data_IF_021951160232
#
_entry.id   IF_021951160232
#
_cell.length_a   1.000
_cell.length_b   1.000
_cell.length_c   1.000
_cell.angle_alpha   90.00
_cell.angle_beta   90.00
_cell.angle_gamma   90.00
#
_symmetry.space_group_name_H-M   'P 1'
#
loop_
_entity.id
_entity.type
_entity.pdbx_description
1 polymer ?
#
# COMPACT_ATOMS: atom_id res chain seq x y z
N UNK A 1 -16.26 -1.35 -10.46
CA UNK A 1 -17.25 -1.87 -10.43
C UNK A 1 -17.57 -1.90 -8.87
N UNK A 2 -18.79 -0.73 -8.94
CA UNK A 2 -19.47 -0.46 -7.81
C UNK A 2 -20.87 -1.24 -7.03
N UNK A 3 -20.26 -1.56 -5.68
CA UNK A 3 -21.00 -2.01 -4.79
C UNK A 3 -20.54 -3.53 -4.78
N UNK A 4 -19.95 -4.06 -3.90
CA UNK A 4 -20.22 -5.60 -3.13
C UNK A 4 -19.92 -5.28 -1.21
N UNK A 5 -20.52 -4.80 -0.97
CA UNK A 5 -20.56 -5.42 0.75
C UNK A 5 -20.85 -7.08 0.88
N UNK A 6 -19.59 -7.32 1.28
CA UNK A 6 -18.94 -8.41 1.63
C UNK A 6 -17.40 -8.92 1.60
N UNK A 7 -16.47 -8.29 1.61
CA UNK A 7 -14.77 -8.63 1.53
C UNK A 7 -14.90 -9.85 2.30
N UNK A 8 -15.18 -11.03 1.97
CA UNK A 8 -15.15 -12.54 2.63
C UNK A 8 -14.51 -13.19 1.45
N UNK A 9 -13.14 -13.12 1.73
CA UNK A 9 -11.87 -13.54 1.50
C UNK A 9 -11.01 -13.02 -0.32
N UNK A 10 -11.56 -13.65 -0.81
CA UNK A 10 -11.18 -13.68 -2.28
C UNK A 10 -11.00 -12.32 -3.03
N UNK A 11 -12.14 -11.79 -2.83
CA UNK A 11 -11.97 -10.57 -3.13
C UNK A 11 -10.57 -9.00 -2.79
N UNK A 12 -10.36 -9.46 -1.65
CA UNK A 12 -9.78 -8.46 -0.99
C UNK A 12 -8.64 -8.61 -1.09
N UNK A 13 -7.83 -9.30 -2.21
CA UNK A 13 -6.61 -9.87 -3.02
C UNK A 13 -6.24 -8.75 -4.11
N UNK A 14 -7.79 -8.20 -4.89
CA UNK A 14 -8.21 -7.15 -5.53
C UNK A 14 -7.17 -5.42 -5.09
N UNK A 15 -7.63 -5.63 -3.71
CA UNK A 15 -7.09 -4.22 -2.92
C UNK A 15 -5.25 -4.21 -2.53
N UNK A 16 -4.83 -5.11 -3.32
CA UNK A 16 -2.85 -4.96 -3.08
C UNK A 16 -2.85 -3.59 -3.54
N UNK A 17 -1.98 -2.52 -2.87
CA UNK A 17 -1.85 -1.19 -2.66
C UNK A 17 -3.31 -0.42 -2.68
N UNK A 18 -4.20 -0.48 -2.62
CA UNK A 18 -5.04 0.43 -2.37
C UNK A 18 -5.02 0.77 -0.75
N UNK A 19 -4.61 0.03 -0.11
CA UNK A 19 -4.91 0.79 1.31
C UNK A 19 -3.21 1.64 1.83
N UNK A 20 -2.60 2.41 1.27
CA UNK A 20 -1.87 3.09 1.01
C UNK A 20 -2.34 4.02 -0.06
N UNK A 21 -2.45 3.64 -1.20
CA UNK A 21 -3.03 4.43 -2.29
C UNK A 21 -4.26 5.15 -2.41
N UNK A 22 -5.02 4.66 -1.22
CA UNK A 22 -6.08 5.33 -0.88
C UNK A 22 -5.73 7.25 0.15
N UNK A 23 -5.10 6.53 0.83
CA UNK A 23 -4.22 7.52 2.37
C UNK A 23 -3.64 8.64 1.01
N UNK A 24 -3.11 8.13 0.05
CA UNK A 24 -2.27 9.36 -1.00
C UNK A 24 -3.25 10.02 -1.63
N UNK A 25 -4.09 9.25 -2.05
CA UNK A 25 -5.04 9.67 -3.14
C UNK A 25 -5.72 11.10 -2.28
N UNK A 26 -6.29 10.57 -1.15
CA UNK A 26 -7.00 11.62 -0.61
C UNK A 26 -6.12 12.90 0.42
N UNK A 27 -5.11 12.01 0.67
CA UNK A 27 -4.52 13.21 1.37
C UNK A 27 -3.50 14.47 0.43
N UNK A 28 -3.54 14.04 -0.87
CA UNK A 28 -3.55 14.71 -2.37
C UNK A 28 -4.62 15.52 -2.64
N UNK A 29 -5.68 15.41 -2.21
CA UNK A 29 -7.17 16.08 -2.57
C UNK A 29 -7.55 15.63 -3.72
N UNK A 30 -6.95 14.55 -4.25
CA UNK A 30 -7.27 13.69 -5.57
C UNK A 30 -6.87 14.73 -6.84
N UNK A 31 -5.97 15.48 -6.85
CA UNK A 31 -5.13 16.04 -7.75
C UNK A 31 -3.90 16.33 -8.15
N UNK A 32 -3.35 15.32 -7.21
CA UNK A 32 -1.62 15.64 -7.56
C UNK A 32 -1.43 14.31 -8.09
N UNK A 33 -2.05 13.22 -8.00
CA UNK A 33 -1.79 12.13 -8.48
C UNK A 33 -3.41 11.47 -8.85
N UNK A 34 -3.51 10.52 -10.00
CA UNK A 34 -4.40 10.16 -10.63
C UNK A 34 -4.58 8.51 -9.58
N UNK A 35 -6.00 8.19 -9.62
CA UNK A 35 -6.41 6.48 -8.96
C UNK A 35 -4.95 5.12 -9.29
N UNK A 36 -4.61 5.43 -10.94
CA UNK A 36 -3.77 4.17 -10.89
C UNK A 36 -2.30 4.76 -10.34
N UNK A 37 -1.95 5.98 -10.46
CA UNK A 37 -0.28 6.55 -9.65
C UNK A 37 -0.52 5.86 -7.96
N UNK A 38 -1.53 6.31 -7.31
CA UNK A 38 -1.97 6.28 -6.14
C UNK A 38 -1.69 4.66 -5.62
N UNK A 39 -2.42 3.86 -6.42
CA UNK A 39 -2.22 2.57 -6.57
C UNK A 39 -0.82 1.74 -6.93
N UNK A 40 -0.24 2.65 -7.37
CA UNK A 40 1.01 1.99 -7.89
C UNK A 40 2.31 2.27 -6.87
N UNK A 41 2.20 3.26 -6.33
CA UNK A 41 2.99 4.28 -5.13
C UNK A 41 2.24 3.67 -4.14
N UNK A 42 0.94 2.82 -3.60
CA UNK A 42 0.72 1.70 -2.66
C UNK A 42 1.25 0.27 -2.90
N UNK A 43 1.13 0.24 -4.26
CA UNK A 43 2.15 -1.31 -4.57
C UNK A 43 3.61 -1.06 -4.07
N UNK A 44 4.36 -0.09 -4.54
CA UNK A 44 5.50 -0.59 -4.03
C UNK A 44 5.65 -0.30 -2.12
N UNK A 45 4.73 0.55 -1.67
CA UNK A 45 5.09 0.48 0.01
C UNK A 45 4.40 -1.38 0.36
N UNK A 46 3.36 -1.49 -0.22
CA UNK A 46 3.09 -3.21 0.22
C UNK A 46 4.00 -3.62 -0.07
N UNK A 47 4.98 -4.21 -1.07
CA UNK A 47 5.94 -4.63 -1.43
C UNK A 47 7.36 -4.67 -0.49
N UNK A 48 7.78 -2.85 0.16
CA UNK A 48 8.88 -3.10 0.88
C UNK A 48 8.31 -3.56 2.34
N UNK A 49 6.90 -3.16 2.21
CA UNK A 49 6.39 -3.93 4.01
C UNK A 49 6.67 -5.81 4.14
N UNK A 50 6.21 -6.35 3.03
CA UNK A 50 5.87 -7.94 3.10
C UNK A 50 8.06 -8.02 3.06
N UNK A 51 8.27 -7.63 2.46
CA UNK A 51 10.25 -7.48 2.76
C UNK A 51 10.45 -7.36 4.04
N UNK A 52 10.60 -6.28 4.69
CA UNK A 52 10.10 -6.10 6.19
C UNK A 52 9.50 -7.30 6.90
N UNK A 53 8.80 -7.73 6.76
CA UNK A 53 8.21 -9.11 7.54
C UNK A 53 8.72 -10.30 7.65
N UNK A 54 9.78 -10.23 6.25
CA UNK A 54 10.23 -11.92 5.72
C UNK A 54 9.21 -12.29 4.68
N UNK A 55 7.89 -11.57 4.37
CA UNK A 55 7.35 -12.27 3.66
C UNK A 55 7.74 -12.39 2.07
N UNK A 56 8.19 -11.73 1.78
CA UNK A 56 8.34 -11.42 0.32
C UNK A 56 10.31 -10.74 0.46
N UNK A 57 10.52 -11.64 -0.89
CA UNK A 57 12.03 -11.32 -1.31
C UNK A 57 12.49 -9.68 -1.76
N UNK A 58 13.91 -9.34 -1.73
CA UNK A 58 13.96 -8.25 -2.17
C UNK A 58 13.85 -8.44 -3.85
N UNK A 59 14.86 -9.58 -4.47
CA UNK A 59 14.71 -9.42 -6.20
C UNK A 59 13.13 -9.59 -6.35
N UNK A 60 12.15 -9.58 -6.06
CA UNK A 60 11.31 -9.81 -5.76
C UNK A 60 10.36 -8.55 -5.83
N UNK A 61 11.18 -8.07 -4.92
CA UNK A 61 10.76 -6.66 -4.89
C UNK A 61 11.09 -5.34 -5.86
N UNK A 62 12.51 -5.32 -6.01
CA UNK A 62 13.09 -4.68 -7.17
C UNK A 62 12.49 -5.00 -8.34
N UNK A 63 12.37 -6.62 -9.14
CA UNK A 63 11.46 -6.69 -9.95
C UNK A 63 10.04 -6.46 -10.33
N UNK A 64 9.10 -5.82 -9.17
CA UNK A 64 7.96 -5.45 -8.93
C UNK A 64 8.16 -3.83 -9.22
N UNK A 65 9.06 -3.13 -8.73
CA UNK A 65 9.42 -1.86 -8.59
C UNK A 65 10.26 -1.53 -10.14
N UNK A 66 10.71 -2.28 -10.65
CA UNK A 66 11.04 -2.22 -12.61
C UNK A 66 9.72 -2.57 -13.27
N UNK A 67 8.77 -3.00 -12.97
CA UNK A 67 8.12 -3.49 -13.62
C UNK A 67 7.20 -2.24 -13.75
N UNK A 68 6.65 -1.46 -12.39
CA UNK A 68 6.02 0.01 -12.11
C UNK A 68 6.47 1.02 -12.82
N UNK A 69 7.74 1.47 -13.19
CA UNK A 69 8.76 1.89 -13.23
C UNK A 69 8.79 2.08 -15.02
N UNK A 70 8.66 0.98 -15.90
CA UNK A 70 8.73 0.70 -16.99
C UNK A 70 7.55 0.98 -17.85
N UNK A 71 5.96 0.92 -16.65
CA UNK A 71 5.05 1.34 -16.79
C UNK A 71 4.28 3.09 -16.56
N UNK A 72 5.98 3.60 -16.51
CA UNK A 72 5.96 5.26 -16.22
C UNK A 72 4.96 6.05 -15.23
N UNK A 73 4.78 4.34 -13.76
CA UNK A 73 3.86 4.80 -12.74
C UNK A 73 5.18 5.59 -11.79
N UNK A 74 4.28 6.46 -10.90
CA UNK A 74 5.38 6.81 -10.00
C UNK A 74 5.35 5.43 -9.24
N UNK A 75 6.74 5.68 -7.95
CA UNK A 75 7.26 4.67 -7.18
C UNK A 75 7.35 5.04 -6.02
N UNK A 76 7.32 6.96 -5.80
CA UNK A 76 7.73 7.31 -4.29
C UNK A 76 6.46 8.19 -4.41
N UNK A 77 6.39 9.14 -3.09
CA UNK A 77 5.51 9.52 -2.19
C UNK A 77 5.27 10.92 -3.02
N UNK A 78 3.92 11.90 -3.17
CA UNK A 78 4.36 12.64 -3.55
C UNK A 78 4.89 14.18 -2.64
N UNK A 79 5.77 15.11 -3.31
CA UNK A 79 6.52 15.88 -2.86
C UNK A 79 5.50 16.78 -2.10
N UNK A 80 5.90 17.25 -0.31
CA UNK A 80 5.17 17.47 0.99
C UNK A 80 3.93 17.09 1.66
N UNK A 81 3.96 15.61 0.80
CA UNK A 81 3.25 14.57 1.78
C UNK A 81 3.50 14.60 3.37
N UNK A 82 2.84 14.54 4.21
CA UNK A 82 3.60 14.22 5.70
C UNK A 82 2.99 12.46 5.91
N UNK A 83 4.12 11.90 6.37
CA UNK A 83 4.24 10.26 6.45
C UNK A 83 3.33 9.99 7.90
N UNK A 84 3.29 11.45 8.66
CA UNK A 84 2.38 11.34 9.85
C UNK A 84 0.76 11.28 9.47
N UNK A 85 0.55 12.16 8.63
CA UNK A 85 -0.63 12.40 7.67
C UNK A 85 -1.37 10.92 7.29
N UNK A 86 -0.40 10.41 6.57
CA UNK A 86 -0.57 9.02 6.35
C UNK A 86 -0.66 8.35 7.08
N UNK A 87 -0.05 8.05 8.50
CA UNK A 87 -0.81 7.21 9.23
C UNK A 87 -1.79 7.32 9.76
N UNK A 88 -2.41 8.54 10.40
CA UNK A 88 -3.26 8.82 11.07
C UNK A 88 -4.44 8.70 9.85
N UNK A 89 -4.50 8.99 8.84
CA UNK A 89 -5.66 8.68 7.53
C UNK A 89 -6.08 7.38 8.24
N UNK A 90 -4.38 6.52 7.58
CA UNK A 90 -4.96 4.94 7.68
C UNK A 90 -5.38 4.34 9.17
N UNK A 91 -5.57 4.92 10.30
CA UNK A 91 -6.12 4.78 11.69
C UNK A 91 -7.36 5.17 11.83
N UNK A 92 -8.14 5.69 10.69
CA UNK A 92 -9.16 6.70 10.98
C UNK A 92 -10.21 5.81 9.43
N UNK A 93 -9.58 4.84 9.05
CA UNK A 93 -10.35 4.29 8.11
C UNK A 93 -11.00 3.08 8.25
N UNK A 94 -12.15 2.44 7.60
CA UNK A 94 -13.12 1.70 7.97
C UNK A 94 -12.63 0.55 7.78
N UNK A 95 -11.12 -0.35 7.13
CA UNK A 95 -10.69 -0.93 7.54
C UNK A 95 -9.86 -1.18 8.73
N UNK A 96 -9.86 -0.41 9.72
CA UNK A 96 -9.50 -1.16 11.32
C UNK A 96 -10.06 -1.96 11.51
N UNK A 97 -9.70 -3.09 11.96
CA UNK A 97 -10.25 -3.66 12.53
C UNK A 97 -9.60 -4.34 14.00
N UNK A 98 -10.80 -3.85 14.86
CA UNK A 98 -9.64 -3.94 16.72
C UNK A 98 -8.61 -3.18 16.70
N UNK A 99 -8.50 -1.96 15.65
CA UNK A 99 -7.35 -0.89 16.34
C UNK A 99 -6.04 -1.26 15.32
N UNK A 100 -6.05 -2.28 14.28
CA UNK A 100 -5.29 -2.74 13.53
C UNK A 100 -5.63 -2.53 12.02
N UNK A 101 -4.88 -2.21 11.17
CA UNK A 101 -4.72 -2.00 10.29
C UNK A 101 -4.67 -3.18 9.24
N UNK A 102 -5.65 -3.56 8.36
CA UNK A 102 -4.80 -4.63 7.63
C UNK A 102 -4.32 -4.38 6.33
N UNK A 103 -3.25 -4.92 6.02
CA UNK A 103 -2.48 -5.08 4.32
C UNK A 103 -3.12 -5.98 3.90
N UNK A 104 -2.65 -6.06 2.26
CA UNK A 104 -2.75 -7.11 1.48
C UNK A 104 -1.40 -6.90 0.81
N UNK A 105 -0.20 -8.05 1.49
CA UNK A 105 0.96 -8.15 0.89
C UNK A 105 1.08 -9.44 0.18
N UNK A 106 2.01 -8.65 -0.41
CA UNK A 106 2.67 -10.46 -1.58
C UNK A 106 3.11 -11.28 -0.28
N UNK A 107 3.13 -12.67 -1.22
CA UNK A 107 3.70 -13.83 -0.20
C UNK A 107 4.59 -14.99 -1.58
N UNK A 108 4.45 -14.50 -3.03
CA UNK A 108 4.61 -15.28 -4.17
C UNK A 108 3.87 -14.38 -5.63
N UNK A 109 4.47 -14.55 -6.14
CA UNK A 109 4.04 -14.14 -7.40
C UNK A 109 2.58 -14.45 -7.49
N UNK A 110 1.51 -13.85 -7.65
CA UNK A 110 0.06 -14.51 -7.35
C UNK A 110 -0.28 -14.58 -6.56
N UNK A 111 0.48 -14.71 -5.19
CA UNK A 111 0.02 -15.15 -4.15
C UNK A 111 0.15 -14.06 -3.20
N UNK A 112 -1.01 -13.07 -2.07
CA UNK A 112 -0.83 -12.27 -1.31
C UNK A 112 -1.84 -12.76 0.46
N UNK A 113 -1.20 -12.40 1.21
CA UNK A 113 -1.64 -12.69 2.53
C UNK A 113 -2.15 -11.09 3.02
N UNK A 114 -3.09 -11.53 3.58
CA UNK A 114 -4.04 -10.20 4.27
C UNK A 114 -3.27 -10.35 5.61
N UNK A 115 -2.79 -9.28 6.46
CA UNK A 115 -2.03 -9.32 7.47
C UNK A 115 -2.35 -7.28 8.02
N UNK A 116 -2.72 -7.92 9.51
CA UNK A 116 -2.50 -6.65 10.38
C UNK A 116 -1.13 -6.54 11.45
N UNK A 117 0.08 -7.69 11.10
CA UNK A 117 1.22 -7.76 11.39
C UNK A 117 1.87 -6.08 11.14
N UNK A 118 1.72 -5.57 10.76
CA UNK A 118 1.93 -4.27 10.04
C UNK A 118 2.11 -3.12 11.86
N UNK A 119 3.43 -2.95 12.14
CA UNK A 119 3.55 -1.89 13.11
C UNK A 119 3.11 -0.97 12.05
N UNK A 120 3.10 0.80 13.30
CA UNK A 120 3.49 1.80 12.96
C UNK A 120 5.22 1.89 12.28
N UNK A 121 5.57 1.78 13.72
CA UNK A 121 7.48 2.21 13.18
C UNK A 121 7.59 1.17 11.81
N UNK A 122 7.53 0.56 11.75
CA UNK A 122 8.17 -0.27 10.28
C UNK A 122 6.97 0.35 8.97
N UNK A 123 5.69 0.96 8.85
CA UNK A 123 5.25 1.32 8.03
C UNK A 123 5.76 2.94 7.88
N UNK A 124 6.29 3.91 9.16
CA UNK A 124 6.64 4.65 9.17
C UNK A 124 8.50 4.50 8.51
N UNK A 125 9.31 3.28 8.39
CA UNK A 125 10.22 3.33 7.96
C UNK A 125 10.43 2.96 6.57
N UNK A 126 9.34 2.46 6.19
CA UNK A 126 9.17 2.45 4.95
C UNK A 126 8.77 3.59 3.61
N UNK A 127 7.83 4.08 4.74
CA UNK A 127 7.47 5.20 4.03
C UNK A 127 8.42 6.33 3.89
N UNK A 128 9.17 6.41 4.93
CA UNK A 128 10.12 7.22 5.02
C UNK A 128 11.67 7.00 3.94
N UNK A 129 11.38 5.55 3.36
CA UNK A 129 12.34 5.41 2.43
C UNK A 129 11.91 5.76 1.25
N UNK A 130 10.39 6.63 0.93
CA UNK A 130 9.99 6.34 -0.22
C UNK A 130 9.55 8.04 -0.82
N UNK A 131 10.10 8.53 0.17
CA UNK A 131 10.33 10.22 -0.04
C UNK A 131 11.51 10.28 -1.12
#
# INVERSE_FOLDING_TARGET
VSKDEKESGLRAILNYGHTIGHAVESLTGYTMVTHGEAVAIGMVAASRLAVELGMWDEQSDHRQLALIEKASLPTRLPNGLDIEDILVSLQTDKKVKAGKVRFILPTGVGVVKITDQVSADVLRGVLAGMG
#
